data_IF_330890963829
#
_entry.id   IF_330890963829
#
_cell.length_a   1.000
_cell.length_b   1.000
_cell.length_c   1.000
_cell.angle_alpha   90.00
_cell.angle_beta   90.00
_cell.angle_gamma   90.00
#
_symmetry.space_group_name_H-M   'P 1'
#
loop_
_entity.id
_entity.type
_entity.pdbx_description
1 polymer ?
#
# COMPACT_ATOMS: atom_id res chain seq x y z
N UNK A 1 -2.20 5.80 21.63
CA UNK A 1 -2.73 7.03 20.44
C UNK A 1 -2.18 7.85 19.73
N UNK A 2 -2.81 7.45 18.56
CA UNK A 2 -2.15 7.91 17.33
C UNK A 2 -2.66 9.56 17.45
N UNK A 3 -2.02 10.42 17.78
CA UNK A 3 -2.58 12.06 17.36
C UNK A 3 -2.38 12.78 16.43
N UNK A 4 -3.21 13.20 15.70
CA UNK A 4 -2.68 14.05 14.25
C UNK A 4 -2.98 15.37 14.72
N UNK A 5 -2.21 16.50 15.07
CA UNK A 5 -1.95 17.91 14.87
C UNK A 5 -2.19 18.92 13.39
N UNK A 6 -3.38 19.52 13.30
CA UNK A 6 -3.64 20.53 11.97
C UNK A 6 -2.46 21.17 12.58
N UNK A 7 -1.36 21.73 11.10
CA UNK A 7 -0.90 22.54 10.83
C UNK A 7 -0.88 23.35 10.42
N UNK A 8 -2.64 23.91 10.40
CA UNK A 8 -3.31 25.22 10.12
C UNK A 8 -3.72 26.02 11.35
N UNK A 9 -3.97 25.34 12.53
CA UNK A 9 -4.43 25.54 13.93
C UNK A 9 -3.70 25.36 15.66
N UNK A 10 -2.96 23.96 14.72
CA UNK A 10 -2.46 23.38 15.80
C UNK A 10 -3.36 22.48 16.64
N UNK A 11 -5.13 22.48 16.06
CA UNK A 11 -5.95 21.59 16.97
C UNK A 11 -5.26 20.58 16.59
N UNK A 12 -5.68 19.62 17.81
CA UNK A 12 -6.30 17.81 17.36
C UNK A 12 -7.53 17.31 16.59
N UNK A 13 -6.70 17.07 15.43
CA UNK A 13 -7.63 16.96 14.16
C UNK A 13 -8.18 15.02 14.27
N UNK A 14 -7.35 14.66 14.67
CA UNK A 14 -8.07 13.27 15.47
C UNK A 14 -7.30 12.47 15.98
N UNK A 15 -7.68 11.43 16.89
CA UNK A 15 -7.37 10.56 17.71
C UNK A 15 -7.60 9.20 17.39
N UNK A 16 -6.45 8.12 16.77
CA UNK A 16 -6.87 6.59 16.88
C UNK A 16 -6.13 6.16 17.37
N UNK A 17 -6.15 4.93 17.97
CA UNK A 17 -5.71 4.13 18.85
C UNK A 17 -4.86 2.97 17.73
N UNK A 18 -3.37 3.07 18.38
CA UNK A 18 -2.86 1.79 17.88
C UNK A 18 -3.71 0.72 17.78
N UNK A 19 -3.38 -0.41 16.88
CA UNK A 19 -3.83 -1.70 16.68
C UNK A 19 -3.16 -2.96 17.65
N UNK A 20 -4.10 -3.08 18.46
CA UNK A 20 -3.47 -4.39 19.44
C UNK A 20 -3.00 -5.59 18.67
N UNK A 21 -2.06 -6.39 20.02
CA UNK A 21 -2.03 -7.55 19.70
C UNK A 21 -2.19 -8.37 18.96
N UNK A 22 -3.68 -8.19 18.84
CA UNK A 22 -4.87 -9.37 18.58
C UNK A 22 -5.43 -9.05 17.59
N UNK A 23 -5.34 -7.37 16.92
CA UNK A 23 -5.93 -7.33 15.85
C UNK A 23 -4.55 -7.42 15.01
N UNK A 24 -3.72 -7.15 14.97
CA UNK A 24 -2.37 -7.40 14.56
C UNK A 24 -1.87 -8.96 14.07
N UNK A 25 -2.13 -9.82 14.90
CA UNK A 25 -2.20 -11.20 14.68
C UNK A 25 -3.79 -11.61 13.69
N UNK A 26 -4.66 -10.86 14.12
CA UNK A 26 -5.74 -11.27 13.12
C UNK A 26 -5.79 -10.51 11.88
N UNK A 27 -5.30 -9.40 11.33
CA UNK A 27 -4.69 -8.88 10.26
C UNK A 27 -3.41 -9.60 9.55
N UNK A 28 -2.51 -10.18 10.10
CA UNK A 28 -1.18 -10.90 9.23
C UNK A 28 -2.13 -12.44 9.21
N UNK A 29 -2.85 -13.18 9.73
CA UNK A 29 -3.30 -14.52 9.67
C UNK A 29 -4.38 -14.46 8.75
N UNK A 30 -5.11 -13.47 8.58
CA UNK A 30 -6.33 -13.17 7.35
C UNK A 30 -5.44 -12.82 6.31
N UNK A 31 -4.63 -12.06 6.20
CA UNK A 31 -3.71 -11.43 4.50
C UNK A 31 -3.13 -13.15 4.29
N UNK A 32 -2.29 -13.91 5.24
CA UNK A 32 -1.64 -14.97 5.05
C UNK A 32 -2.50 -16.10 4.58
N UNK A 33 -3.93 -16.03 4.76
CA UNK A 33 -4.57 -16.83 3.96
C UNK A 33 -5.61 -16.75 3.10
N UNK A 34 -5.61 -15.29 2.94
CA UNK A 34 -6.23 -14.76 1.57
C UNK A 34 -5.67 -15.00 0.46
N UNK A 35 -3.58 -14.85 0.70
CA UNK A 35 -3.07 -14.76 -0.69
C UNK A 35 -3.21 -15.86 -1.86
N UNK A 36 -3.83 -17.04 -1.29
CA UNK A 36 -4.09 -17.95 -1.94
C UNK A 36 -5.26 -18.20 -3.36
N UNK A 37 -5.91 -17.39 -2.23
CA UNK A 37 -7.13 -17.54 -3.22
C UNK A 37 -7.06 -16.25 -4.05
N UNK A 38 -6.66 -15.11 -3.48
CA UNK A 38 -6.03 -13.86 -4.39
C UNK A 38 -5.17 -13.93 -5.70
N UNK A 39 -4.45 -14.97 -5.46
CA UNK A 39 -3.22 -15.02 -6.17
C UNK A 39 -3.78 -15.85 -7.54
N UNK A 40 -5.21 -16.94 -7.28
CA UNK A 40 -5.56 -17.51 -8.10
C UNK A 40 -7.00 -16.67 -9.07
N UNK A 41 -7.44 -16.00 -8.28
CA UNK A 41 -7.92 -14.46 -9.29
C UNK A 41 -7.23 -14.62 -10.58
N UNK A 42 -8.18 -14.14 -11.51
CA UNK A 42 -7.42 -14.25 -12.99
C UNK A 42 -7.78 -12.62 -12.63
N UNK A 43 -6.31 -12.08 -13.57
CA UNK A 43 -6.01 -10.84 -13.67
C UNK A 43 -6.81 -9.82 -14.13
N UNK A 44 -7.97 -10.18 -15.05
CA UNK A 44 -9.12 -9.28 -15.26
C UNK A 44 -10.32 -9.20 -14.74
N UNK A 45 -10.74 -9.94 -13.65
CA UNK A 45 -11.15 -9.53 -12.15
C UNK A 45 -10.53 -9.22 -11.21
N UNK A 46 -9.56 -8.94 -11.01
CA UNK A 46 -8.31 -8.20 -10.20
C UNK A 46 -8.63 -6.61 -10.93
N UNK A 47 -8.12 -6.35 -11.94
CA UNK A 47 -8.25 -5.38 -13.04
C UNK A 47 -9.87 -4.54 -12.81
N UNK A 48 -10.69 -5.31 -12.96
CA UNK A 48 -12.26 -4.64 -12.27
C UNK A 48 -12.23 -4.36 -10.76
N UNK A 49 -11.94 -5.24 -10.40
CA UNK A 49 -11.85 -4.74 -8.95
C UNK A 49 -10.84 -3.48 -8.34
N UNK A 50 -9.90 -3.30 -9.02
CA UNK A 50 -9.49 -2.44 -9.11
C UNK A 50 -9.59 -0.99 -9.64
N UNK A 51 -10.07 -0.97 -10.89
CA UNK A 51 -10.71 0.29 -11.21
C UNK A 51 -12.09 0.56 -10.69
N UNK A 52 -12.77 0.07 -9.96
CA UNK A 52 -14.00 0.02 -9.08
C UNK A 52 -13.44 1.04 -7.94
N UNK A 53 -11.88 0.12 -7.37
CA UNK A 53 -11.14 0.94 -5.98
C UNK A 53 -10.96 2.18 -6.52
N UNK A 54 -10.65 2.30 -7.47
CA UNK A 54 -10.38 4.05 -8.10
C UNK A 54 -10.89 4.70 -7.89
N UNK A 55 -12.38 4.68 -8.62
CA UNK A 55 -13.41 5.06 -8.62
C UNK A 55 -14.48 5.49 -7.61
N UNK A 56 -14.23 4.29 -6.62
CA UNK A 56 -14.71 4.76 -5.51
C UNK A 56 -13.70 5.78 -4.35
N UNK A 57 -12.87 5.77 -4.43
CA UNK A 57 -11.76 6.80 -3.82
C UNK A 57 -11.89 8.03 -4.37
N UNK A 58 -12.59 8.03 -5.87
CA UNK A 58 -12.54 9.71 -6.55
C UNK A 58 -13.56 10.15 -6.11
N UNK A 59 -15.26 9.21 -5.77
CA UNK A 59 -16.12 9.69 -5.70
C UNK A 59 -15.80 10.23 -4.48
N UNK A 60 -15.08 10.25 -3.32
CA UNK A 60 -14.68 10.83 -1.93
C UNK A 60 -13.73 12.11 -1.94
N UNK A 61 -13.62 12.46 -3.24
CA UNK A 61 -12.70 13.41 -3.85
C UNK A 61 -12.76 14.41 -2.52
N UNK A 62 -13.96 15.23 -2.81
CA UNK A 62 -13.93 16.42 -1.91
C UNK A 62 -13.59 16.41 -0.58
N UNK A 63 -14.06 14.84 0.33
CA UNK A 63 -14.39 15.02 1.41
C UNK A 63 -12.35 14.79 2.11
N UNK A 64 -11.63 14.03 0.85
CA UNK A 64 -10.16 13.36 1.02
C UNK A 64 -9.85 14.57 0.99
N UNK A 65 -9.91 16.10 0.19
CA UNK A 65 -9.37 17.01 -0.28
C UNK A 65 -9.26 17.74 1.24
N UNK A 66 -10.42 18.01 1.95
CA UNK A 66 -10.36 18.62 3.19
C UNK A 66 -9.70 17.79 3.94
N UNK A 67 -9.94 16.83 4.15
CA UNK A 67 -9.10 16.00 5.18
C UNK A 67 -7.32 16.03 4.99
N UNK A 68 -7.13 15.83 3.79
CA UNK A 68 -5.77 16.19 3.54
C UNK A 68 -5.13 17.49 3.30
N UNK A 69 -5.65 18.30 3.16
CA UNK A 69 -5.89 20.20 3.59
C UNK A 69 -5.36 20.01 5.42
N UNK A 70 -6.32 19.02 6.55
CA UNK A 70 -6.01 19.39 7.61
C UNK A 70 -5.13 19.02 8.00
N UNK A 71 -4.74 17.50 7.66
CA UNK A 71 -4.04 16.75 8.27
C UNK A 71 -2.43 16.91 8.01
N UNK A 72 -1.93 17.43 6.60
CA UNK A 72 -0.77 18.04 6.47
C UNK A 72 -0.81 19.54 6.13
N UNK A 73 -1.47 20.37 6.01
CA UNK A 73 -1.32 21.79 5.77
C UNK A 73 -1.53 22.33 4.46
N UNK A 74 -1.44 21.31 3.16
CA UNK A 74 -1.68 21.47 2.30
C UNK A 74 -2.78 22.57 1.65
N UNK A 75 -2.19 23.74 1.26
CA UNK A 75 -3.73 24.60 0.37
C UNK A 75 -4.96 23.92 -0.05
N UNK A 76 -6.25 24.08 -0.19
CA UNK A 76 -6.97 23.20 -0.30
C UNK A 76 -7.11 22.78 -2.06
N UNK A 77 -6.79 24.35 -2.71
CA UNK A 77 -7.12 24.23 -4.26
C UNK A 77 -5.90 23.39 -4.67
N UNK A 78 -4.66 22.92 -3.82
CA UNK A 78 -3.83 22.17 -4.38
C UNK A 78 -3.89 20.81 -4.27
N UNK A 79 -4.64 19.91 -2.94
CA UNK A 79 -5.02 18.64 -2.68
C UNK A 79 -5.71 17.70 -4.13
N UNK A 80 -6.54 18.53 -4.68
CA UNK A 80 -7.20 17.94 -6.26
C UNK A 80 -6.19 17.63 -7.16
N UNK A 81 -4.70 18.36 -6.72
CA UNK A 81 -4.03 17.93 -7.74
C UNK A 81 -2.91 15.91 -7.35
N UNK A 82 -3.31 16.05 -6.21
CA UNK A 82 -2.89 14.97 -5.63
C UNK A 82 -3.58 13.65 -6.06
N UNK A 83 -4.87 13.84 -6.28
CA UNK A 83 -6.06 13.04 -6.28
C UNK A 83 -5.84 12.47 -7.87
N UNK A 84 -5.80 13.47 -9.07
CA UNK A 84 -5.48 13.59 -10.50
C UNK A 84 -4.35 12.55 -10.22
N UNK A 85 -3.26 12.93 -9.39
CA UNK A 85 -1.94 12.27 -9.49
C UNK A 85 -2.11 10.75 -9.47
N UNK A 86 -2.60 10.71 -8.49
CA UNK A 86 -3.29 8.96 -7.92
C UNK A 86 -3.78 8.44 -8.98
N UNK A 87 -4.87 9.11 -9.93
CA UNK A 87 -5.98 8.60 -10.69
C UNK A 87 -4.64 7.79 -11.83
N UNK A 88 -4.27 9.04 -12.55
CA UNK A 88 -3.06 8.48 -13.81
C UNK A 88 -2.06 7.72 -13.14
N UNK A 89 -1.32 7.22 -12.49
CA UNK A 89 -0.65 6.15 -11.87
C UNK A 89 -1.86 5.21 -11.77
N UNK A 90 -2.62 5.14 -11.36
CA UNK A 90 -3.51 3.86 -11.16
C UNK A 90 -3.68 3.45 -12.34
N UNK A 91 -4.44 4.10 -13.36
CA UNK A 91 -4.78 4.33 -14.91
C UNK A 91 -3.49 3.62 -15.18
N UNK A 92 -2.55 3.93 -15.48
CA UNK A 92 -1.30 3.58 -16.17
C UNK A 92 -1.05 2.11 -15.59
N UNK A 93 -0.86 1.90 -14.12
CA UNK A 93 -0.72 0.43 -13.73
C UNK A 93 -1.55 -0.77 -14.30
N UNK A 94 -2.87 0.18 -14.18
CA UNK A 94 -4.12 -0.63 -14.77
C UNK A 94 -4.02 -1.44 -16.10
N UNK A 95 -3.93 -0.32 -16.99
CA UNK A 95 -3.24 -0.28 -17.91
C UNK A 95 -2.27 -1.75 -19.22
N UNK A 96 -0.95 -1.37 -18.23
CA UNK A 96 0.39 -1.88 -18.12
C UNK A 96 0.37 -3.08 -17.61
N UNK A 97 -0.93 -3.38 -16.60
CA UNK A 97 -0.77 -4.66 -16.00
C UNK A 97 -0.93 -6.19 -16.93
N UNK A 98 -1.00 -6.22 -17.75
CA UNK A 98 -0.94 -7.28 -18.93
C UNK A 98 0.12 -7.60 -19.60
N UNK A 99 0.77 -6.94 -19.82
CA UNK A 99 2.20 -6.89 -20.26
C UNK A 99 3.17 -7.21 -19.17
N UNK A 100 3.24 -6.23 -18.38
CA UNK A 100 3.65 -6.45 -17.71
C UNK A 100 3.85 -7.80 -16.26
N UNK A 101 3.17 -8.30 -16.22
CA UNK A 101 2.73 -9.62 -15.92
C UNK A 101 2.82 -10.62 -16.72
N UNK A 102 3.19 -10.40 -17.97
CA UNK A 102 3.08 -11.76 -18.87
C UNK A 102 4.31 -12.39 -18.41
N UNK A 103 4.22 -13.70 -19.33
CA UNK A 103 5.51 -14.60 -19.28
C UNK A 103 6.72 -14.18 -19.92
N UNK A 104 7.93 -14.19 -19.68
CA UNK A 104 8.91 -13.72 -21.04
C UNK A 104 9.42 -14.86 -21.71
N UNK A 105 9.16 -15.04 -22.53
CA UNK A 105 9.56 -16.23 -23.54
C UNK A 105 10.98 -15.86 -23.95
N UNK A 106 11.54 -17.26 -23.30
CA UNK A 106 13.09 -17.46 -23.38
C UNK A 106 13.28 -18.19 -24.98
N UNK A 107 14.05 -18.54 -24.99
CA UNK A 107 14.77 -19.56 -26.15
C UNK A 107 13.80 -21.10 -26.22
N UNK A 108 12.74 -20.77 -27.33
CA UNK A 108 12.28 -22.13 -27.21
C UNK A 108 13.10 -23.03 -28.45
N UNK A 109 13.00 -24.21 -28.17
CA UNK A 109 13.52 -25.30 -29.07
C UNK A 109 12.22 -26.53 -29.21
N UNK A 110 12.68 -27.65 -30.44
CA UNK A 110 11.16 -28.56 -30.89
C UNK A 110 11.05 -29.28 -29.68
N UNK A 111 11.57 -29.39 -28.28
CA UNK A 111 11.59 -30.10 -27.20
C UNK A 111 10.63 -29.68 -25.96
N UNK A 112 10.88 -28.13 -25.83
CA UNK A 112 10.56 -27.79 -24.64
C UNK A 112 10.26 -26.28 -24.83
N UNK A 113 9.21 -25.67 -24.28
CA UNK A 113 9.29 -24.37 -24.29
C UNK A 113 9.38 -23.85 -22.54
N UNK A 114 10.43 -22.87 -22.95
CA UNK A 114 11.19 -22.02 -22.02
C UNK A 114 10.52 -20.83 -21.82
N UNK A 115 10.54 -20.44 -20.51
CA UNK A 115 9.72 -19.41 -19.92
C UNK A 115 9.94 -19.05 -18.51
N UNK A 116 10.04 -17.55 -18.32
CA UNK A 116 9.96 -17.06 -16.74
C UNK A 116 9.08 -16.27 -16.31
N UNK A 117 7.86 -16.92 -15.52
CA UNK A 117 6.71 -16.79 -14.75
C UNK A 117 6.73 -15.49 -13.89
N UNK A 118 5.62 -14.94 -13.85
CA UNK A 118 5.98 -13.83 -12.49
C UNK A 118 4.79 -14.23 -11.71
N UNK A 119 5.07 -14.80 -10.60
CA UNK A 119 4.78 -15.29 -9.24
C UNK A 119 4.53 -14.00 -8.51
N UNK A 120 3.11 -14.05 -7.87
CA UNK A 120 2.84 -13.15 -6.82
C UNK A 120 3.77 -13.75 -5.28
N UNK A 121 4.39 -12.44 -4.87
CA UNK A 121 5.16 -12.92 -3.43
C UNK A 121 4.30 -13.18 -2.55
N UNK A 122 3.51 -12.72 -2.27
CA UNK A 122 2.04 -13.38 -1.00
C UNK A 122 1.87 -12.01 -0.47
N UNK A 123 1.74 -11.86 0.86
CA UNK A 123 1.58 -10.46 1.86
C UNK A 123 2.83 -9.66 1.17
N UNK A 124 2.19 -8.33 1.40
CA UNK A 124 3.01 -6.86 1.15
C UNK A 124 3.00 -5.93 2.06
N UNK A 125 3.61 -5.58 3.24
CA UNK A 125 3.81 -4.56 3.91
C UNK A 125 4.38 -3.43 3.43
N UNK A 126 3.09 -2.39 2.80
CA UNK A 126 3.25 -0.98 2.84
C UNK A 126 3.19 -0.22 3.82
N UNK A 127 4.29 0.99 3.85
CA UNK A 127 4.38 1.68 4.95
C UNK A 127 4.62 3.56 3.69
N UNK A 128 3.80 4.07 4.03
CA UNK A 128 3.90 5.34 2.80
C UNK A 128 4.03 6.09 3.99
N UNK A 129 4.46 7.13 3.01
CA UNK A 129 4.76 8.94 3.68
C UNK A 129 3.40 9.80 3.95
N UNK A 130 3.64 10.65 4.62
CA UNK A 130 2.84 12.13 4.63
C UNK A 130 2.63 13.09 3.62
N UNK A 131 3.73 13.42 3.11
CA UNK A 131 4.19 14.53 2.03
C UNK A 131 3.52 14.35 0.71
N UNK A 132 3.76 13.20 0.29
CA UNK A 132 2.33 12.71 -0.80
C UNK A 132 2.12 11.42 -0.66
N UNK A 133 0.85 11.37 0.23
CA UNK A 133 0.33 9.92 1.23
C UNK A 133 -0.49 9.08 -0.17
N UNK A 134 -1.17 9.80 -1.02
CA UNK A 134 -1.75 8.74 -2.27
C UNK A 134 -1.05 8.53 -3.40
N UNK A 135 0.07 9.81 -3.83
CA UNK A 135 0.44 9.27 -4.50
C UNK A 135 1.76 8.36 -5.07
N UNK A 136 2.50 8.23 -3.95
CA UNK A 136 3.37 7.75 -3.24
C UNK A 136 2.43 6.31 -2.72
N UNK A 137 1.70 5.62 -2.74
CA UNK A 137 1.34 4.76 -1.57
C UNK A 137 0.03 3.94 -2.96
N UNK A 138 -0.18 4.67 -4.18
CA UNK A 138 -0.90 3.90 -5.41
C UNK A 138 0.46 3.53 -6.19
N UNK A 139 1.88 3.69 -5.92
CA UNK A 139 2.51 2.66 -6.93
C UNK A 139 3.26 1.90 -6.03
N UNK A 140 2.27 1.27 -4.96
CA UNK A 140 2.94 0.29 -4.36
C UNK A 140 2.03 -0.41 -4.23
N UNK A 141 0.16 -0.13 -3.90
CA UNK A 141 -0.97 -0.69 -3.60
C UNK A 141 -1.49 -1.08 -4.96
N UNK A 142 -1.20 -0.40 -6.33
CA UNK A 142 -1.97 -0.98 -7.08
C UNK A 142 -1.38 -2.09 -7.92
N UNK A 143 0.23 -2.23 -8.26
CA UNK A 143 0.63 -2.74 -8.79
C UNK A 143 0.80 -4.42 -7.65
N UNK A 144 1.06 -4.12 -6.59
CA UNK A 144 1.29 -5.33 -5.15
C UNK A 144 -0.58 -6.20 -5.45
N UNK A 145 -1.48 -5.56 -5.92
CA UNK A 145 -3.08 -6.28 -5.80
C UNK A 145 -2.97 -6.30 -7.35
N UNK A 146 -2.64 -5.88 -8.30
CA UNK A 146 -2.59 -6.15 -9.88
C UNK A 146 -1.96 -7.67 -10.14
N UNK A 147 -0.54 -7.83 -9.53
CA UNK A 147 0.07 -8.83 -9.17
C UNK A 147 -0.50 -10.37 -8.38
N UNK A 148 -1.46 -9.85 -7.75
CA UNK A 148 -2.43 -11.10 -6.88
C UNK A 148 -1.32 -11.12 -5.39
N UNK A 149 -0.83 -10.15 -5.07
CA UNK A 149 -0.41 -9.84 -3.68
C UNK A 149 -1.41 -9.34 -2.76
N UNK A 150 -1.32 -9.74 -1.41
CA UNK A 150 -2.26 -8.83 -0.35
C UNK A 150 -1.16 -7.67 -0.16
N UNK A 151 -1.86 -7.16 0.65
CA UNK A 151 -1.55 -5.77 0.88
C UNK A 151 -1.44 -5.03 2.45
N UNK A 152 -1.23 -5.29 3.45
CA UNK A 152 -1.32 -4.52 4.59
C UNK A 152 -0.31 -3.17 4.61
N UNK A 153 -1.27 -1.96 4.78
CA UNK A 153 -1.02 -0.79 4.83
C UNK A 153 -0.93 -0.25 6.12
N UNK A 154 0.60 0.25 6.26
CA UNK A 154 0.94 1.32 7.64
C UNK A 154 1.10 2.29 6.95
N UNK A 155 0.31 3.82 7.03
CA UNK A 155 0.25 5.41 6.59
C UNK A 155 1.11 5.42 7.75
N UNK A 156 1.51 7.20 7.41
CA UNK A 156 2.71 8.02 8.39
C UNK A 156 1.73 8.38 9.36
N UNK A 157 2.06 8.51 10.75
CA UNK A 157 1.37 9.07 11.79
C UNK A 157 0.75 10.68 11.86
N UNK A 158 1.54 11.24 10.93
CA UNK A 158 1.25 12.68 10.16
C UNK A 158 -0.49 12.98 9.61
N UNK A 159 -0.62 11.76 8.49
CA UNK A 159 -1.82 11.37 7.90
C UNK A 159 -2.31 10.22 7.70
N UNK A 160 -2.74 10.00 8.73
CA UNK A 160 -3.47 8.46 9.50
C UNK A 160 -4.90 7.99 8.65
N UNK A 161 -5.48 8.91 8.77
CA UNK A 161 -6.52 9.20 7.85
C UNK A 161 -6.78 9.08 6.30
N UNK A 162 -5.25 8.55 5.16
CA UNK A 162 -5.47 8.58 4.14
C UNK A 162 -5.58 7.24 4.10
N UNK A 163 -5.36 6.17 5.44
CA UNK A 163 -5.39 5.05 4.85
C UNK A 163 -6.74 4.44 5.49
N UNK A 164 -7.32 5.26 5.96
CA UNK A 164 -9.12 4.90 6.29
C UNK A 164 -9.67 5.01 4.86
N UNK A 165 -9.46 6.19 4.29
CA UNK A 165 -10.35 6.38 2.87
C UNK A 165 -9.59 5.74 1.67
N UNK A 166 -8.32 5.10 1.81
CA UNK A 166 -8.49 3.81 0.60
C UNK A 166 -9.10 2.62 1.42
N UNK A 167 -8.96 2.31 2.53
CA UNK A 167 -9.34 1.27 2.94
C UNK A 167 -11.05 1.09 2.91
N UNK A 168 -11.79 2.37 2.52
CA UNK A 168 -13.31 2.80 2.52
C UNK A 168 -13.47 3.09 0.74
N UNK A 169 -12.46 3.01 0.37
CA UNK A 169 -12.47 2.43 -1.05
C UNK A 169 -12.84 1.26 -1.85
N UNK A 170 -11.74 0.58 -0.66
CA UNK A 170 -11.34 -0.67 -1.09
C UNK A 170 -12.97 -1.83 -1.02
N UNK A 171 -13.46 -0.89 0.16
CA UNK A 171 -14.50 -1.68 0.80
C UNK A 171 -15.38 -2.00 -0.07
N UNK A 172 -16.09 -0.53 -0.75
CA UNK A 172 -17.09 -0.26 -1.60
C UNK A 172 -16.35 -0.65 -2.75
N UNK A 173 -15.38 -1.20 -3.11
CA UNK A 173 -15.59 -1.57 -4.58
C UNK A 173 -15.56 -3.05 -4.62
N UNK A 174 -15.48 -3.91 -3.28
CA UNK A 174 -15.50 -5.34 -3.32
C UNK A 174 -14.02 -6.16 -3.66
N UNK A 175 -13.30 -5.61 -3.35
CA UNK A 175 -12.39 -5.98 -2.80
C UNK A 175 -11.85 -6.98 -1.56
N UNK A 176 -12.13 -7.71 -1.37
CA UNK A 176 -12.11 -8.80 0.01
C UNK A 176 -11.21 -8.25 1.51
N UNK A 177 -12.14 -8.00 2.00
CA UNK A 177 -11.49 -7.15 3.48
C UNK A 177 -9.34 -8.32 3.84
N UNK A 178 -9.83 -9.24 3.24
CA UNK A 178 -8.33 -10.24 3.61
C UNK A 178 -7.33 -9.47 3.00
N UNK A 179 -7.66 -8.95 1.77
CA UNK A 179 -6.72 -8.98 0.46
C UNK A 179 -5.79 -7.04 0.81
N UNK A 180 -6.89 -6.54 0.86
CA UNK A 180 -6.44 -5.28 1.57
C UNK A 180 -6.99 -4.61 3.38
N UNK A 181 -5.66 -4.25 4.05
CA UNK A 181 -6.04 -3.78 5.29
C UNK A 181 -5.35 -2.98 5.76
N UNK A 182 -5.58 -2.33 6.59
CA UNK A 182 -4.93 -1.50 7.12
C UNK A 182 -4.40 -1.26 8.79
N UNK A 183 -3.09 -1.34 9.26
CA UNK A 183 -2.84 -0.92 10.69
C UNK A 183 -2.41 0.41 10.96
N UNK A 184 -3.28 0.91 12.22
CA UNK A 184 -2.22 2.30 12.68
C UNK A 184 -1.33 1.49 13.42
N UNK A 185 0.22 1.47 13.63
CA UNK A 185 1.20 0.94 14.50
C UNK A 185 2.14 1.58 14.85
N UNK A 186 3.11 1.88 15.92
CA UNK A 186 4.37 2.52 16.06
C UNK A 186 5.63 2.07 15.90
N UNK A 187 6.31 2.43 16.28
CA UNK A 187 7.61 2.10 15.52
C UNK A 187 7.94 0.73 15.73
N UNK A 188 7.50 0.21 16.75
CA UNK A 188 7.88 -0.77 17.88
C UNK A 188 6.96 -2.18 17.34
N UNK A 189 6.25 -2.08 17.20
CA UNK A 189 4.66 -2.73 16.24
C UNK A 189 5.28 -2.97 14.94
N UNK A 190 5.66 -1.81 14.15
CA UNK A 190 6.52 -1.87 12.72
C UNK A 190 7.18 -2.87 12.59
N UNK A 191 8.31 -2.50 13.36
CA UNK A 191 9.26 -3.79 13.20
C UNK A 191 9.16 -5.00 13.37
N UNK A 192 8.54 -5.53 14.70
CA UNK A 192 7.91 -6.95 14.62
C UNK A 192 7.20 -7.58 13.54
N UNK A 193 6.13 -6.57 12.86
CA UNK A 193 5.36 -7.01 11.78
C UNK A 193 6.15 -7.17 10.36
N UNK A 194 7.55 -6.54 10.38
CA UNK A 194 8.65 -6.51 9.36
C UNK A 194 9.19 -7.68 9.35
N UNK A 195 8.96 -8.52 10.88
CA UNK A 195 10.19 -9.94 11.00
C UNK A 195 9.34 -10.82 11.15
N UNK A 196 8.27 -10.92 10.98
CA UNK A 196 7.25 -12.11 10.89
C UNK A 196 6.79 -12.66 10.02
N UNK A 197 6.82 -13.68 9.92
CA UNK A 197 7.21 -14.78 8.71
C UNK A 197 5.90 -14.69 7.70
N UNK A 198 5.11 -14.05 8.05
CA UNK A 198 3.96 -13.89 7.10
C UNK A 198 4.00 -12.79 5.74
N UNK A 199 4.93 -11.87 6.62
CA UNK A 199 5.34 -10.69 5.66
C UNK A 199 6.12 -11.09 4.70
N UNK A 200 5.92 -11.17 3.37
CA UNK A 200 7.04 -11.98 2.64
C UNK A 200 7.69 -10.67 1.80
N UNK A 201 6.98 -9.37 1.54
CA UNK A 201 8.23 -8.18 1.24
C UNK A 201 7.69 -6.87 1.91
N UNK A 202 8.58 -5.73 1.62
CA UNK A 202 8.63 -4.70 2.12
C UNK A 202 8.38 -3.79 1.28
N UNK A 203 7.55 -2.68 1.37
CA UNK A 203 7.25 -1.56 0.64
C UNK A 203 7.82 0.00 1.46
N UNK A 204 8.67 0.28 1.01
CA UNK A 204 8.94 1.79 2.46
C UNK A 204 9.16 2.89 1.27
N UNK A 205 8.49 4.15 1.69
CA UNK A 205 8.63 5.56 0.76
C UNK A 205 9.42 6.20 2.36
N UNK A 206 9.77 6.96 2.55
CA UNK A 206 10.09 7.36 3.62
C UNK A 206 11.73 8.22 4.07
N UNK A 207 12.48 8.48 5.21
CA UNK A 207 13.47 9.32 5.25
C UNK A 207 14.54 7.91 5.00
N UNK A 208 15.68 8.50 4.72
CA UNK A 208 17.24 6.77 5.04
C UNK A 208 16.88 6.59 6.41
N UNK A 209 16.81 7.57 7.26
CA UNK A 209 16.98 6.58 9.19
C UNK A 209 15.38 5.44 8.84
N UNK A 210 14.41 5.67 8.67
CA UNK A 210 13.33 4.94 8.72
C UNK A 210 13.38 3.36 7.48
N UNK A 211 14.72 3.66 6.18
CA UNK A 211 14.90 3.17 5.32
C UNK A 211 16.32 2.08 6.21
N UNK A 212 17.13 2.53 6.86
CA UNK A 212 18.07 1.89 7.94
C UNK A 212 17.42 0.93 8.85
N UNK A 213 16.14 1.13 9.39
CA UNK A 213 15.39 0.54 10.27
C UNK A 213 14.49 -0.90 9.49
N UNK A 214 13.89 -0.34 8.11
CA UNK A 214 13.91 -1.79 7.73
C UNK A 214 14.51 -2.59 7.26
N UNK A 215 15.46 -1.95 6.53
CA UNK A 215 16.92 -2.73 6.43
C UNK A 215 17.05 -3.93 8.10
N UNK A 216 17.37 -3.35 9.10
CA UNK A 216 17.71 -3.73 10.13
C UNK A 216 16.51 -4.92 10.72
N UNK A 217 15.42 -4.60 10.23
CA UNK A 217 14.05 -5.81 10.83
C UNK A 217 14.22 -6.81 9.78
N UNK A 218 14.41 -6.11 8.71
CA UNK A 218 14.83 -7.74 7.59
C UNK A 218 15.54 -8.63 7.46
N UNK A 219 17.15 -8.26 8.54
CA UNK A 219 18.51 -8.50 8.16
C UNK A 219 18.59 -9.95 8.43
N UNK A 220 17.69 -10.71 8.71
CA UNK A 220 17.66 -11.89 9.59
C UNK A 220 16.60 -12.75 8.90
N UNK A 221 16.58 -12.39 7.92
CA UNK A 221 15.31 -13.01 7.14
C UNK A 221 15.47 -12.99 5.13
N UNK A 222 14.93 -13.60 4.76
CA UNK A 222 15.28 -13.99 3.01
C UNK A 222 14.27 -13.46 2.23
N UNK A 223 14.02 -12.27 2.88
CA UNK A 223 12.60 -11.61 1.83
C UNK A 223 13.24 -9.91 1.47
N UNK A 224 12.42 -9.33 0.29
CA UNK A 224 13.37 -8.50 -0.20
C UNK A 224 12.59 -7.06 0.37
N UNK A 225 13.24 -6.02 -0.03
CA UNK A 225 12.42 -4.16 0.33
C UNK A 225 12.85 -3.16 -0.61
N UNK A 226 11.55 -2.82 -1.51
CA UNK A 226 11.83 -1.76 -1.82
C UNK A 226 11.40 -0.48 -1.23
N UNK A 227 12.86 0.45 -1.27
CA UNK A 227 12.93 1.50 -0.70
C UNK A 227 12.95 2.61 -1.36
N UNK A 228 11.83 3.71 -1.29
CA UNK A 228 12.06 4.89 -1.92
C UNK A 228 12.29 5.79 -0.87
N UNK A 229 13.64 6.44 -0.47
CA UNK A 229 14.32 7.14 0.23
C UNK A 229 14.22 8.88 -0.13
N UNK A 230 14.11 9.16 0.68
CA UNK A 230 14.35 11.05 0.60
C UNK A 230 15.97 11.18 -0.01
N UNK A 231 15.83 12.31 -1.00
CA UNK A 231 17.17 12.90 -1.56
C UNK A 231 18.01 14.31 -0.46
N UNK A 232 16.78 14.68 0.32
CA UNK A 232 17.02 16.24 1.35
C UNK A 232 18.37 15.74 1.61
N UNK A 233 18.78 14.80 2.28
CA UNK A 233 19.52 14.66 3.16
C UNK A 233 20.82 13.16 3.08
N UNK A 234 20.71 13.32 1.71
CA UNK A 234 22.50 12.48 1.47
C UNK A 234 23.42 13.38 0.95
#
# INVERSE_FOLDING_TARGET
MLKTISPIDNSLYSEIPYASDSIIENTLTSSHKAKTTWKNTNLQERKKLIVKFVDCFLSNSKEIEEELSKQMGRPISQCAGELRGFEERAKYMINNAERALDKVISKNDNEFDNYVSKDPLGTIFVIAPWNYPYNTSVNSIVPSLLAGNCVILKHSSQTPLCAEQLLKAAKKSGIPESVFQILHLDHVSTSKIISDHRINHVLFTGSVSGGREIKKAIGTRFIGAGLELSLIHI
#
